data_IF_630809611014
#
_entry.id   IF_630809611014
#
_cell.length_a   1.000
_cell.length_b   1.000
_cell.length_c   1.000
_cell.angle_alpha   90.00
_cell.angle_beta   90.00
_cell.angle_gamma   90.00
#
_symmetry.space_group_name_H-M   'P 1'
#
loop_
_entity.id
_entity.type
_entity.pdbx_description
1 polymer ?
#
# COMPACT_ATOMS: atom_id res chain seq x y z
N UNK A 1 -3.61 24.07 -29.16
CA UNK A 1 -3.32 23.04 -30.14
C UNK A 1 -2.29 21.89 -29.66
N UNK A 2 -1.08 21.99 -29.13
CA UNK A 2 -0.35 21.12 -28.37
C UNK A 2 -0.60 20.26 -27.21
N UNK A 3 -2.24 20.18 -26.72
CA UNK A 3 -2.51 19.43 -25.93
C UNK A 3 -3.61 18.54 -26.42
N UNK A 4 -4.17 19.20 -27.66
CA UNK A 4 -4.84 17.99 -27.75
C UNK A 4 -4.13 17.14 -29.24
N UNK A 5 -3.42 17.83 -29.63
CA UNK A 5 -2.39 16.43 -30.28
C UNK A 5 -1.63 15.72 -29.08
N UNK A 6 -1.13 15.73 -28.31
CA UNK A 6 -0.90 15.09 -26.93
C UNK A 6 -2.27 14.13 -27.10
N UNK A 7 -3.36 14.53 -26.17
CA UNK A 7 -4.46 13.87 -26.38
C UNK A 7 -4.86 12.89 -27.03
N UNK A 8 -4.92 13.59 -28.53
CA UNK A 8 -5.32 12.74 -29.97
C UNK A 8 -3.86 11.59 -30.14
N UNK A 9 -2.71 11.81 -29.89
CA UNK A 9 -1.34 10.94 -29.72
C UNK A 9 -2.07 9.61 -28.93
N UNK A 10 -1.94 10.23 -27.41
CA UNK A 10 -2.66 9.02 -26.68
C UNK A 10 -3.33 8.39 -27.04
N UNK A 11 -5.15 8.69 -27.00
CA UNK A 11 -5.65 7.96 -27.91
C UNK A 11 -5.41 6.90 -28.97
N UNK A 12 -4.84 7.17 -30.06
CA UNK A 12 -4.17 6.61 -30.93
C UNK A 12 -2.96 5.92 -30.64
N UNK A 13 -2.73 6.05 -29.59
CA UNK A 13 -1.58 5.01 -28.86
C UNK A 13 -2.28 4.10 -27.75
N UNK A 14 -3.39 4.60 -27.18
CA UNK A 14 -4.60 3.38 -26.57
C UNK A 14 -4.94 2.21 -27.65
N UNK A 15 -5.11 2.78 -28.59
CA UNK A 15 -5.56 1.97 -29.85
C UNK A 15 -4.86 0.98 -30.34
N UNK A 16 -3.37 1.05 -29.99
CA UNK A 16 -2.00 0.03 -30.22
C UNK A 16 -2.08 -0.89 -29.52
N UNK A 17 -1.96 -1.09 -28.36
CA UNK A 17 -1.88 -1.47 -27.03
C UNK A 17 -3.01 -2.76 -27.00
N UNK A 18 -1.92 -4.18 -26.74
CA UNK A 18 -2.86 -5.10 -26.28
C UNK A 18 -3.31 -5.07 -24.68
N UNK A 19 -3.92 -5.35 -24.26
CA UNK A 19 -4.92 -5.45 -23.50
C UNK A 19 -4.26 -6.92 -22.53
N UNK A 20 -3.66 -6.31 -20.89
CA UNK A 20 -3.03 -7.13 -20.42
C UNK A 20 -4.29 -8.25 -19.46
N UNK A 21 -4.46 -9.64 -19.56
CA UNK A 21 -5.70 -10.10 -18.91
C UNK A 21 -5.42 -10.60 -18.01
N UNK A 22 -6.08 -10.29 -16.48
CA UNK A 22 -5.81 -10.60 -15.22
C UNK A 22 -6.71 -12.44 -15.14
N UNK A 23 -6.77 -12.89 -14.28
CA UNK A 23 -6.54 -14.32 -13.58
C UNK A 23 -8.55 -14.47 -14.05
N UNK A 24 -9.39 -13.51 -13.58
CA UNK A 24 -10.83 -13.35 -14.29
C UNK A 24 -11.09 -13.13 -15.58
N UNK A 25 -10.42 -13.04 -16.88
CA UNK A 25 -10.32 -12.73 -18.09
C UNK A 25 -10.68 -11.64 -18.07
N UNK A 26 -10.25 -10.57 -17.54
CA UNK A 26 -10.72 -8.92 -17.45
C UNK A 26 -9.68 -8.51 -17.79
N UNK A 27 -9.79 -7.39 -19.29
CA UNK A 27 -8.97 -6.73 -19.43
C UNK A 27 -8.61 -5.36 -18.70
N UNK A 28 -6.95 -5.28 -18.83
CA UNK A 28 -6.50 -4.33 -17.84
C UNK A 28 -5.47 -3.52 -18.65
N UNK A 29 -5.21 -1.95 -18.49
CA UNK A 29 -3.94 -1.76 -18.72
C UNK A 29 -2.99 -0.78 -17.62
N UNK A 30 -1.82 -1.18 -18.05
CA UNK A 30 -0.56 -0.52 -16.63
C UNK A 30 -0.53 0.76 -17.36
N UNK A 31 -0.05 1.36 -16.50
CA UNK A 31 0.93 2.71 -17.05
C UNK A 31 1.64 2.39 -18.34
N UNK A 32 2.87 1.76 -17.45
CA UNK A 32 4.03 1.43 -18.65
C UNK A 32 3.79 0.93 -20.05
N UNK A 33 2.60 0.35 -19.87
CA UNK A 33 2.31 -0.06 -21.53
C UNK A 33 1.71 1.31 -22.47
N UNK A 34 1.26 2.60 -21.68
CA UNK A 34 0.68 3.20 -22.38
C UNK A 34 1.95 4.78 -22.29
N UNK A 35 3.25 4.51 -21.55
CA UNK A 35 4.20 5.04 -21.67
C UNK A 35 5.27 4.23 -21.25
N UNK A 36 5.65 3.86 -22.43
CA UNK A 36 6.67 2.92 -23.01
C UNK A 36 8.37 3.28 -22.31
N UNK A 37 8.72 4.71 -22.14
CA UNK A 37 9.63 5.19 -21.19
C UNK A 37 9.32 4.88 -19.91
N UNK A 38 8.36 4.55 -19.29
CA UNK A 38 8.29 4.00 -17.84
C UNK A 38 8.79 2.60 -18.05
N UNK A 39 9.02 1.59 -18.65
CA UNK A 39 8.89 0.41 -18.54
C UNK A 39 9.87 0.01 -18.10
N UNK A 40 11.43 0.78 -18.21
CA UNK A 40 12.29 -0.10 -17.06
C UNK A 40 12.68 0.34 -16.03
N UNK A 41 11.39 0.97 -15.51
CA UNK A 41 11.28 0.74 -14.06
C UNK A 41 10.27 0.38 -13.28
N UNK A 42 9.59 -0.79 -14.28
CA UNK A 42 8.93 -1.70 -13.27
C UNK A 42 9.45 -3.26 -13.68
N UNK A 43 9.38 -3.41 -12.41
CA UNK A 43 9.94 -4.77 -12.34
C UNK A 43 9.15 -6.28 -12.64
N UNK A 44 10.16 -7.09 -13.47
CA UNK A 44 9.33 -8.21 -14.08
C UNK A 44 8.12 -8.88 -13.20
N UNK A 45 8.63 -9.13 -12.34
CA UNK A 45 7.64 -9.61 -11.12
C UNK A 45 6.09 -9.14 -10.96
N UNK A 46 6.39 -6.95 -11.27
CA UNK A 46 5.48 -6.45 -11.18
C UNK A 46 4.76 -6.39 -11.83
N UNK A 47 5.33 -6.41 -12.94
CA UNK A 47 4.33 -6.00 -14.60
C UNK A 47 3.06 -7.31 -14.43
N UNK A 48 3.36 -8.54 -14.12
CA UNK A 48 2.24 -9.59 -13.93
C UNK A 48 1.79 -10.17 -13.09
N UNK A 49 1.43 -9.08 -11.64
CA UNK A 49 1.14 -9.51 -10.44
C UNK A 49 -0.34 -9.17 -10.34
N UNK A 50 -0.73 -10.40 -9.84
CA UNK A 50 -2.01 -10.83 -10.16
C UNK A 50 -2.47 -10.79 -8.21
N UNK A 51 -3.44 -9.64 -7.92
CA UNK A 51 -3.64 -9.36 -6.73
C UNK A 51 -4.74 -10.41 -5.91
N UNK A 52 -5.84 -11.04 -7.22
CA UNK A 52 -6.77 -11.57 -6.75
C UNK A 52 -6.71 -12.74 -5.24
N UNK A 53 -5.26 -13.66 -5.84
CA UNK A 53 -5.13 -14.69 -4.61
C UNK A 53 -4.89 -14.11 -3.44
N UNK A 54 -4.41 -12.95 -3.33
CA UNK A 54 -4.53 -12.47 -2.09
C UNK A 54 -5.86 -11.64 -1.54
N UNK A 55 -6.37 -11.18 -2.59
CA UNK A 55 -7.45 -10.96 -2.00
C UNK A 55 -8.78 -11.84 -1.54
N UNK A 56 -8.62 -13.28 -2.14
CA UNK A 56 -9.03 -14.65 -1.62
C UNK A 56 -8.91 -15.32 -0.14
N UNK A 57 -7.13 -15.11 -0.49
CA UNK A 57 -7.04 -15.10 0.86
C UNK A 57 -7.42 -14.43 2.08
N UNK A 58 -7.50 -13.09 2.18
CA UNK A 58 -8.08 -12.07 3.39
C UNK A 58 -9.37 -12.54 3.63
N UNK A 59 -9.78 -12.53 2.92
CA UNK A 59 -11.48 -13.33 2.69
C UNK A 59 -12.03 -14.18 2.75
N UNK A 60 -11.22 -15.35 2.65
CA UNK A 60 -10.87 -16.51 3.76
C UNK A 60 -10.63 -16.58 5.45
N UNK A 61 -9.36 -15.97 5.44
CA UNK A 61 -8.97 -16.05 6.67
C UNK A 61 -8.93 -14.12 7.45
N UNK A 62 -10.37 -14.03 7.70
CA UNK A 62 -10.86 -12.97 8.65
C UNK A 62 -10.48 -12.96 10.19
N UNK A 63 -10.38 -14.54 10.62
CA UNK A 63 -9.23 -14.68 11.79
C UNK A 63 -7.84 -13.73 11.86
N UNK A 64 -7.24 -13.70 10.81
CA UNK A 64 -5.52 -13.25 10.73
C UNK A 64 -6.40 -11.62 11.75
N UNK A 65 -6.31 -10.69 11.01
CA UNK A 65 -6.77 -9.48 11.51
C UNK A 65 -7.73 -9.33 13.02
N UNK A 66 -8.14 -10.14 13.43
CA UNK A 66 -8.54 -10.01 14.47
C UNK A 66 -7.90 -10.69 15.68
N UNK A 67 -6.68 -11.85 15.55
CA UNK A 67 -5.94 -12.45 16.28
C UNK A 67 -5.24 -11.17 16.33
N UNK A 68 -4.61 -10.56 15.17
CA UNK A 68 -3.40 -9.26 15.18
C UNK A 68 -3.77 -8.24 16.42
N UNK A 69 -5.29 -8.18 16.03
CA UNK A 69 -6.03 -6.77 16.90
C UNK A 69 -5.88 -7.24 18.55
N UNK A 70 -6.58 -8.33 18.51
CA UNK A 70 -6.72 -8.84 20.04
C UNK A 70 -4.95 -9.07 20.32
N UNK A 71 -4.51 -9.71 19.95
CA UNK A 71 -2.89 -9.54 20.58
C UNK A 71 -2.45 -8.15 20.65
N UNK A 72 -2.36 -7.18 20.02
CA UNK A 72 -2.01 -5.94 20.02
C UNK A 72 -2.30 -5.24 21.11
N UNK A 73 -3.48 -5.44 21.30
CA UNK A 73 -4.88 -4.91 22.31
C UNK A 73 -4.22 -5.21 23.86
N UNK A 74 -4.14 -6.51 23.62
CA UNK A 74 -3.35 -7.37 25.00
C UNK A 74 -1.69 -7.15 25.30
N UNK A 75 -1.02 -6.47 24.46
CA UNK A 75 0.25 -6.30 24.25
C UNK A 75 0.13 -4.73 24.42
N UNK A 76 -0.76 -4.16 24.13
CA UNK A 76 -0.68 -2.78 25.04
C UNK A 76 -0.98 -2.55 26.47
N UNK A 77 -1.93 -3.80 26.87
CA UNK A 77 -2.70 -3.90 28.52
C UNK A 77 -1.74 -3.85 29.25
N UNK A 78 -0.82 -5.23 29.06
CA UNK A 78 0.10 -5.92 29.41
C UNK A 78 1.92 -4.99 29.58
N UNK A 79 2.15 -4.48 28.56
CA UNK A 79 2.91 -3.80 28.18
C UNK A 79 3.10 -2.70 28.37
N UNK A 80 1.67 -1.97 29.25
CA UNK A 80 1.90 -0.55 30.01
C UNK A 80 2.06 -0.96 31.17
N UNK A 81 1.35 -2.25 31.77
CA UNK A 81 1.45 -2.49 33.17
C UNK A 81 2.64 -2.88 33.33
N UNK A 82 3.65 -3.93 32.25
CA UNK A 82 4.68 -3.95 32.74
C UNK A 82 6.01 -2.83 32.81
N UNK A 83 6.11 -2.26 32.08
CA UNK A 83 6.56 -0.96 31.98
C UNK A 83 6.30 0.21 33.17
N UNK A 84 5.43 0.11 33.81
CA UNK A 84 4.71 0.38 34.66
C UNK A 84 5.51 -0.08 35.99
N UNK A 85 6.36 -1.28 35.93
CA UNK A 85 7.58 -1.77 37.31
C UNK A 85 8.56 -1.72 37.23
N UNK A 86 9.15 -1.13 35.34
CA UNK A 86 10.25 -0.85 35.77
C UNK A 86 10.79 0.43 35.74
N UNK A 87 11.98 0.93 36.56
CA UNK A 87 12.61 1.37 36.98
C UNK A 87 13.14 2.43 35.49
N UNK A 88 12.89 4.11 35.68
CA UNK A 88 13.48 4.48 34.67
C UNK A 88 14.52 4.73 33.95
N UNK A 89 15.85 4.35 35.03
CA UNK A 89 16.98 3.94 34.63
C UNK A 89 17.81 2.86 33.64
N UNK A 90 16.56 1.82 33.39
CA UNK A 90 16.63 0.73 32.83
C UNK A 90 15.95 0.38 31.52
N UNK A 91 15.32 1.69 31.13
CA UNK A 91 14.31 2.22 30.00
C UNK A 91 15.76 1.63 28.92
N UNK A 92 15.26 0.49 27.81
CA UNK A 92 16.13 0.94 26.98
C UNK A 92 15.94 2.19 25.83
N UNK A 93 17.48 2.29 25.31
CA UNK A 93 17.61 3.46 24.14
C UNK A 93 17.04 3.39 22.72
N UNK A 94 15.84 2.70 22.29
CA UNK A 94 15.72 1.97 20.77
C UNK A 94 15.31 3.53 20.55
N UNK A 95 16.30 4.56 20.15
CA UNK A 95 16.25 5.63 18.98
C UNK A 95 16.81 5.30 17.86
N UNK A 96 17.79 4.69 17.49
CA UNK A 96 18.60 4.03 15.96
C UNK A 96 17.68 3.34 16.02
N UNK A 97 17.01 2.32 16.42
CA UNK A 97 15.75 1.00 16.21
C UNK A 97 14.75 1.63 15.48
N UNK A 98 14.40 2.62 16.16
CA UNK A 98 12.77 3.44 15.95
C UNK A 98 13.28 4.11 14.92
N UNK A 99 14.75 5.05 14.53
CA UNK A 99 14.73 5.45 13.11
C UNK A 99 14.70 4.90 11.85
N UNK A 100 15.62 3.61 12.01
CA UNK A 100 15.62 2.50 11.33
C UNK A 100 13.97 2.27 10.62
N UNK A 101 13.53 2.17 11.72
CA UNK A 101 11.97 1.49 11.48
C UNK A 101 10.88 3.03 10.64
N UNK A 102 10.99 3.86 11.37
CA UNK A 102 10.79 4.76 10.36
C UNK A 102 11.43 5.08 9.25
N UNK A 103 12.59 5.11 8.79
CA UNK A 103 13.09 4.68 7.27
C UNK A 103 12.82 4.46 6.92
N UNK A 104 12.44 2.70 6.90
CA UNK A 104 12.14 1.85 6.58
C UNK A 104 10.19 1.98 5.89
N UNK A 105 10.05 2.32 6.59
CA UNK A 105 8.54 2.75 6.31
C UNK A 105 8.20 3.78 5.30
N UNK A 106 8.89 4.94 5.75
CA UNK A 106 9.17 6.15 4.45
C UNK A 106 9.62 5.45 3.41
N UNK A 107 10.84 4.55 2.88
CA UNK A 107 11.06 4.07 1.91
C UNK A 107 9.70 3.33 1.37
N UNK A 108 9.40 2.43 2.02
CA UNK A 108 8.04 1.54 1.41
C UNK A 108 7.04 2.41 1.08
N UNK A 109 6.63 3.90 1.65
CA UNK A 109 5.81 4.32 1.40
C UNK A 109 6.28 4.83 0.24
N UNK A 110 7.27 5.70 0.17
CA UNK A 110 7.92 6.37 -1.33
C UNK A 110 7.71 5.34 -2.38
N UNK A 111 8.51 4.18 -2.52
CA UNK A 111 8.38 3.56 -3.65
C UNK A 111 6.88 3.37 -4.03
N UNK A 112 5.63 2.48 -2.97
CA UNK A 112 4.46 2.60 -3.11
C UNK A 112 3.68 4.05 -3.89
N UNK A 113 4.10 4.90 -3.42
CA UNK A 113 3.74 6.65 -3.78
C UNK A 113 4.11 6.49 -5.67
N UNK A 114 5.25 6.08 -5.83
CA UNK A 114 6.09 6.18 -6.92
C UNK A 114 4.88 5.02 -8.03
N UNK A 115 4.36 4.00 -7.63
CA UNK A 115 4.25 3.12 -8.61
C UNK A 115 2.22 3.19 -8.83
N UNK A 116 2.08 4.04 -7.30
CA UNK A 116 0.29 4.62 -7.67
C UNK A 116 0.08 5.99 -7.91
N UNK A 117 0.87 6.70 -7.48
CA UNK A 117 0.20 8.14 -7.85
C UNK A 117 0.34 8.27 -9.07
N UNK A 118 1.57 8.23 -9.88
CA UNK A 118 1.40 8.39 -11.26
C UNK A 118 -0.16 7.92 -12.04
N UNK A 119 0.11 6.61 -11.77
CA UNK A 119 -1.10 5.64 -12.02
C UNK A 119 -2.72 6.66 -12.17
N UNK A 120 -2.72 6.57 -10.95
CA UNK A 120 -3.95 7.68 -10.27
C UNK A 120 -3.97 9.08 -11.53
N UNK A 121 -3.06 9.79 -11.10
CA UNK A 121 -3.25 11.33 -11.90
C UNK A 121 -3.13 10.83 -13.72
N UNK A 122 -2.75 10.09 -14.19
CA UNK A 122 -2.95 9.50 -15.42
C UNK A 122 -4.43 9.03 -16.04
N UNK A 123 -4.99 8.59 -15.12
CA UNK A 123 -6.26 7.71 -15.03
C UNK A 123 -7.58 9.07 -15.03
N UNK A 124 -7.01 9.91 -13.63
CA UNK A 124 -8.33 11.23 -13.31
C UNK A 124 -7.92 12.48 -14.81
N UNK A 125 -6.51 12.18 -15.64
CA UNK A 125 -6.56 13.05 -16.72
C UNK A 125 -7.24 12.33 -17.73
N UNK A 126 -7.44 10.86 -18.14
CA UNK A 126 -7.39 10.52 -19.17
C UNK A 126 -9.01 9.71 -19.73
N UNK A 127 -9.59 9.77 -18.17
CA UNK A 127 -10.81 8.96 -18.18
C UNK A 127 -12.50 9.79 -17.60
N UNK A 128 -13.45 9.98 -17.62
CA UNK A 128 -14.35 10.18 -17.40
C UNK A 128 -14.45 10.38 -16.13
N UNK A 129 -14.53 11.26 -14.93
CA UNK A 129 -14.71 11.44 -13.60
C UNK A 129 -15.33 10.42 -12.82
N UNK A 130 -16.84 9.85 -13.37
CA UNK A 130 -17.41 8.70 -13.09
C UNK A 130 -16.91 7.37 -13.05
N UNK A 131 -15.93 7.08 -13.99
CA UNK A 131 -14.95 6.14 -14.53
C UNK A 131 -14.13 5.65 -13.60
N UNK A 132 -13.37 6.81 -12.99
CA UNK A 132 -12.21 6.92 -12.20
C UNK A 132 -12.52 6.80 -10.63
N UNK A 133 -14.18 6.65 -10.36
CA UNK A 133 -14.75 6.35 -9.26
C UNK A 133 -15.89 5.44 -9.16
N UNK A 134 -15.99 4.94 -10.26
CA UNK A 134 -17.12 3.47 -10.55
C UNK A 134 -16.47 2.57 -11.21
N UNK A 135 -15.44 2.45 -11.50
CA UNK A 135 -14.25 1.31 -11.94
C UNK A 135 -14.57 0.50 -11.04
N UNK A 136 -14.80 -0.94 -10.84
CA UNK A 136 -14.42 -1.74 -10.73
C UNK A 136 -12.94 -1.71 -10.61
N UNK A 137 -12.16 -1.57 -9.13
CA UNK A 137 -10.62 -1.51 -8.92
C UNK A 137 -10.20 -3.19 -9.48
N UNK A 138 -10.84 -3.65 -9.84
CA UNK A 138 -10.16 -5.19 -10.04
C UNK A 138 -10.15 -4.85 -11.75
N UNK A 139 -10.36 -3.88 -12.28
CA UNK A 139 -10.48 -3.97 -14.06
C UNK A 139 -9.33 -2.68 -14.52
N UNK A 140 -8.58 -2.53 -13.43
CA UNK A 140 -7.89 -1.14 -13.88
C UNK A 140 -6.67 -1.09 -12.39
N UNK A 141 -7.39 -0.64 -10.94
CA UNK A 141 -6.41 -0.08 -9.96
C UNK A 141 -5.21 -1.16 -9.14
N UNK A 142 -6.28 -2.86 -9.67
CA UNK A 142 -6.50 -3.91 -8.91
C UNK A 142 -5.05 -4.45 -9.28
N UNK A 143 -4.67 -4.71 -10.39
CA UNK A 143 -3.92 -5.33 -11.43
C UNK A 143 -2.20 -4.76 -11.38
N UNK A 144 -1.45 -5.72 -11.89
CA UNK A 144 -0.19 -5.63 -12.20
C UNK A 144 1.18 -4.92 -10.64
N UNK A 145 1.48 -3.61 -11.15
CA UNK A 145 2.44 -3.14 -10.41
C UNK A 145 1.69 -2.26 -9.58
N UNK A 146 0.82 -0.91 -9.80
CA UNK A 146 -0.10 -0.79 -8.98
C UNK A 146 -0.94 -1.78 -8.00
N UNK A 147 -1.26 -2.44 -8.42
CA UNK A 147 -2.44 -3.59 -7.74
C UNK A 147 -1.26 -4.45 -6.23
N UNK A 148 -0.20 -4.63 -7.08
CA UNK A 148 0.57 -5.28 -5.82
C UNK A 148 1.53 -4.23 -4.89
N UNK A 149 1.49 -3.04 -4.99
CA UNK A 149 2.00 -1.87 -4.32
C UNK A 149 0.62 -1.63 -3.15
N UNK A 150 -0.70 -1.91 -3.53
CA UNK A 150 -1.62 -1.23 -2.64
C UNK A 150 -2.11 -2.64 -2.02
N UNK A 151 -1.78 -3.81 -3.00
CA UNK A 151 -2.32 -4.90 -1.66
C UNK A 151 -1.13 -4.78 -0.49
N UNK A 152 0.47 -4.55 -0.82
CA UNK A 152 1.63 -4.18 -0.10
C UNK A 152 1.58 -3.34 1.23
N UNK A 153 0.35 -2.51 0.90
CA UNK A 153 -0.10 -1.32 1.62
C UNK A 153 -0.94 -1.61 2.61
N UNK A 154 -1.76 -2.42 1.83
CA UNK A 154 -2.81 -3.12 2.83
C UNK A 154 -2.13 -4.18 3.70
N UNK A 155 -1.38 -4.61 4.10
CA UNK A 155 -0.29 -5.96 4.18
C UNK A 155 0.10 -5.04 5.62
N UNK A 156 0.71 -3.95 4.98
CA UNK A 156 1.93 -3.18 6.15
C UNK A 156 1.28 -2.45 7.05
N UNK A 157 -0.19 -2.54 7.48
CA UNK A 157 -0.90 -2.32 8.73
C UNK A 157 -0.98 -3.23 9.81
N UNK A 158 -0.43 -4.69 9.52
CA UNK A 158 -0.43 -5.18 10.76
C UNK A 158 1.22 -4.89 10.70
N UNK A 159 2.09 -4.92 10.02
CA UNK A 159 3.51 -4.95 10.41
C UNK A 159 3.94 -3.29 11.45
N UNK A 160 3.11 -2.01 10.81
CA UNK A 160 2.71 -0.83 11.96
C UNK A 160 2.52 -0.89 12.83
N UNK A 161 1.25 -2.12 13.17
CA UNK A 161 1.25 -2.23 15.07
C UNK A 161 2.79 -2.18 15.52
N UNK A 162 3.96 -2.32 15.45
CA UNK A 162 4.72 -2.31 16.03
C UNK A 162 5.53 -0.90 16.27
N UNK A 163 4.73 0.11 16.04
CA UNK A 163 4.77 1.29 16.28
C UNK A 163 4.82 1.61 17.68
N UNK A 164 3.50 0.57 18.21
CA UNK A 164 3.25 0.89 19.53
C UNK A 164 4.28 0.00 20.12
N UNK A 165 4.42 -0.47 20.38
CA UNK A 165 5.34 -1.45 21.04
C UNK A 165 6.70 -0.38 21.24
N UNK A 166 6.95 0.28 20.49
CA UNK A 166 8.42 1.35 20.71
C UNK A 166 7.94 2.47 21.39
N UNK A 167 6.72 3.02 21.37
CA UNK A 167 5.81 3.53 22.58
C UNK A 167 5.89 3.33 24.47
N UNK A 168 5.27 2.20 24.26
CA UNK A 168 5.29 1.65 25.45
C UNK A 168 6.42 1.59 25.94
N UNK A 169 7.36 0.40 25.22
CA UNK A 169 8.88 0.31 25.83
C UNK A 169 9.63 1.32 26.24
N UNK A 170 9.26 2.75 25.83
CA UNK A 170 9.90 4.09 25.90
C UNK A 170 9.08 4.80 26.94
N UNK A 171 8.29 3.97 27.64
CA UNK A 171 6.94 5.24 28.21
C UNK A 171 6.88 6.18 27.37
N UNK A 172 6.45 6.35 26.77
CA UNK A 172 6.12 7.68 26.08
C UNK A 172 4.11 7.50 26.01
N UNK A 173 4.10 8.41 26.21
CA UNK A 173 2.39 8.65 26.22
C UNK A 173 1.68 7.90 25.46
N UNK A 174 0.82 7.20 25.59
CA UNK A 174 0.23 6.23 24.16
C UNK A 174 -1.47 6.68 24.33
N UNK A 175 -1.20 7.55 23.25
CA UNK A 175 -2.96 8.67 23.15
C UNK A 175 -3.82 8.25 22.03
N UNK A 176 -4.52 8.81 22.72
CA UNK A 176 -6.04 7.54 21.81
C UNK A 176 -6.33 7.33 21.13
N UNK A 177 -5.84 8.45 19.86
CA UNK A 177 -5.94 8.89 18.04
C UNK A 177 -5.09 7.29 17.54
N UNK A 178 -3.44 6.96 18.38
CA UNK A 178 -2.73 6.34 17.84
C UNK A 178 -2.99 4.76 17.62
N UNK A 179 -3.51 4.44 19.29
CA UNK A 179 -3.90 2.98 19.11
C UNK A 179 -5.46 2.99 18.55
N UNK A 180 -6.16 3.68 18.39
CA UNK A 180 -7.84 3.62 17.88
C UNK A 180 -7.22 3.99 16.84
N UNK A 181 -6.13 4.47 16.02
CA UNK A 181 -6.13 4.59 14.32
C UNK A 181 -5.33 2.79 14.05
N UNK A 182 -4.34 2.74 14.65
CA UNK A 182 -3.78 1.21 13.92
C UNK A 182 -4.97 0.19 14.77
#
# INVERSE_FOLDING_TARGET
>A
TQNLLLFLQDRAMATAVEPLVNSRGVPYYELWQRLPMLEPFYLSFEKGYDALPGLAFVKEHWEIPAACVTVYLLGIFLGTRFMATVPYDKIWNLRSQLACWNALLSVFSFIGALRTVPHVLYNLHSMPFEDTICLPSGNDWGNGSTGLWVQLFIFSKIPELWDTFYIVTRKRPLIFLHWYHH
#
